data_IF_188414456869
#
_entry.id   IF_188414456869
#
_cell.length_a   1.000
_cell.length_b   1.000
_cell.length_c   1.000
_cell.angle_alpha   90.00
_cell.angle_beta   90.00
_cell.angle_gamma   90.00
#
_symmetry.space_group_name_H-M   'P 1'
#
loop_
_entity.id
_entity.type
_entity.pdbx_description
1 polymer ?
#
# COMPACT_ATOMS: atom_id res chain seq x y z
N UNK A 1 -7.92 10.62 9.16
CA UNK A 1 -8.78 10.09 8.12
C UNK A 1 -7.50 8.59 7.33
N UNK A 2 -7.98 7.32 7.41
CA UNK A 2 -6.94 6.70 6.80
C UNK A 2 -7.39 5.79 6.16
N UNK A 3 -6.71 6.48 4.37
CA UNK A 3 -6.88 5.74 3.58
C UNK A 3 -5.95 5.18 2.73
N UNK A 4 -5.91 4.23 1.68
CA UNK A 4 -4.96 3.73 0.79
C UNK A 4 -4.03 4.51 0.49
N UNK A 5 -2.47 4.31 0.21
CA UNK A 5 -1.58 5.18 -0.29
C UNK A 5 -1.75 5.77 -1.95
N UNK A 6 -2.38 5.29 -2.41
CA UNK A 6 -2.76 5.68 -3.82
C UNK A 6 -1.97 7.44 -4.06
N UNK A 7 -2.01 7.63 -4.92
CA UNK A 7 -1.66 8.86 -5.67
C UNK A 7 -3.31 9.70 -5.66
N UNK A 8 -4.34 9.52 -6.17
CA UNK A 8 -5.44 9.50 -5.81
C UNK A 8 -6.03 9.65 -4.26
N UNK A 9 -6.00 8.96 -3.71
CA UNK A 9 -6.47 9.03 -1.97
C UNK A 9 -5.66 10.05 -1.18
N UNK A 10 -4.07 10.01 -1.77
CA UNK A 10 -3.16 11.75 -1.29
C UNK A 10 -3.89 12.83 -1.61
N UNK A 11 -4.45 12.95 -2.73
CA UNK A 11 -4.99 14.15 -3.03
C UNK A 11 -6.37 14.59 -2.79
N UNK A 12 -6.98 13.74 -2.59
CA UNK A 12 -8.66 13.59 -1.53
C UNK A 12 -8.33 13.73 -0.21
N UNK A 13 -7.03 13.06 0.55
CA UNK A 13 -6.83 13.62 1.48
C UNK A 13 -6.32 14.98 2.14
N UNK A 14 -5.07 15.05 1.42
CA UNK A 14 -5.09 16.75 1.41
C UNK A 14 -6.55 17.65 0.96
N UNK A 15 -6.97 17.53 0.78
CA UNK A 15 -8.06 18.63 0.39
C UNK A 15 -9.07 18.32 1.28
N UNK A 16 -9.61 17.23 1.90
CA UNK A 16 -10.24 16.88 3.40
C UNK A 16 -9.30 17.31 4.46
N UNK A 17 -8.10 17.88 4.56
CA UNK A 17 -7.27 18.07 5.81
C UNK A 17 -7.21 20.03 5.33
N UNK A 18 -7.24 20.35 4.29
CA UNK A 18 -7.41 21.98 3.84
C UNK A 18 -8.77 22.50 4.61
N UNK A 19 -10.26 21.58 4.38
CA UNK A 19 -11.69 21.59 4.08
C UNK A 19 -11.67 21.85 6.13
N UNK A 20 -11.15 20.70 6.73
CA UNK A 20 -11.63 20.40 7.90
C UNK A 20 -10.37 20.28 9.19
N UNK A 21 -9.97 21.48 9.71
CA UNK A 21 -8.68 21.72 10.32
C UNK A 21 -8.31 20.79 11.26
N UNK A 22 -8.92 20.15 11.76
CA UNK A 22 -9.28 19.24 12.74
C UNK A 22 -9.05 17.34 12.23
N UNK A 23 -9.03 17.33 10.83
CA UNK A 23 -9.34 16.08 10.43
C UNK A 23 -7.85 16.28 10.06
N UNK A 24 -6.74 15.20 9.96
CA UNK A 24 -5.21 15.24 9.29
C UNK A 24 -5.69 13.45 8.31
N UNK A 25 -4.89 13.53 7.23
CA UNK A 25 -4.83 12.19 6.30
C UNK A 25 -3.43 11.51 6.83
N UNK A 26 -3.79 10.42 6.81
CA UNK A 26 -2.41 9.36 6.83
C UNK A 26 -2.90 8.11 6.09
N UNK A 27 -1.59 7.66 5.24
CA UNK A 27 -1.88 6.42 4.98
C UNK A 27 -2.12 5.37 5.55
N UNK A 28 -2.67 4.32 4.57
CA UNK A 28 -2.73 2.80 5.48
C UNK A 28 -1.69 2.40 5.71
N UNK A 29 -0.84 1.72 6.69
CA UNK A 29 0.26 1.54 6.87
C UNK A 29 0.15 -0.18 6.67
N UNK A 30 -1.32 -0.80 6.62
CA UNK A 30 -1.08 -2.49 6.35
C UNK A 30 -0.94 -2.38 4.68
N UNK A 31 -2.01 -1.41 4.05
CA UNK A 31 -1.48 -1.46 2.57
C UNK A 31 -0.15 -1.17 2.05
N UNK A 32 0.58 0.01 2.82
CA UNK A 32 1.66 0.01 2.44
C UNK A 32 2.88 -1.57 2.65
N UNK A 33 2.25 -1.90 3.71
CA UNK A 33 3.24 -3.45 3.47
C UNK A 33 2.57 -4.14 2.73
N UNK A 34 1.42 -4.37 2.11
CA UNK A 34 1.39 -4.61 1.05
C UNK A 34 2.08 -4.80 -0.10
N UNK A 35 1.92 -3.73 -0.74
CA UNK A 35 2.45 -3.09 -1.80
C UNK A 35 4.12 -3.26 -1.60
N UNK A 36 4.63 -2.91 -0.59
CA UNK A 36 6.03 -3.41 -0.40
C UNK A 36 6.32 -4.80 -0.65
N UNK A 37 5.25 -5.50 0.15
CA UNK A 37 5.79 -7.26 0.11
C UNK A 37 5.35 -7.73 -1.60
N UNK A 38 4.53 -6.85 -2.62
CA UNK A 38 4.56 -7.49 -3.05
C UNK A 38 5.56 -6.63 -4.50
N UNK A 39 6.28 -5.58 -4.34
CA UNK A 39 7.50 -5.53 -4.94
C UNK A 39 8.36 -6.44 -4.25
N UNK A 40 8.59 -6.60 -3.33
CA UNK A 40 9.84 -7.79 -2.83
C UNK A 40 9.58 -9.27 -3.82
N UNK A 41 8.16 -9.20 -3.73
CA UNK A 41 7.94 -10.80 -4.62
C UNK A 41 8.22 -10.38 -5.83
N UNK A 42 8.30 -9.40 -6.24
CA UNK A 42 8.90 -9.11 -7.96
C UNK A 42 10.59 -9.56 -8.25
N UNK A 43 11.30 -9.35 -7.03
CA UNK A 43 12.64 -9.76 -6.96
C UNK A 43 12.92 -11.16 -7.93
N UNK A 44 13.33 -11.60 -8.80
CA UNK A 44 13.35 -12.91 -9.25
C UNK A 44 13.61 -14.18 -8.35
N UNK A 45 14.29 -13.96 -7.90
CA UNK A 45 14.87 -15.38 -6.93
C UNK A 45 13.13 -15.03 -5.92
N UNK A 46 12.80 -14.65 -4.85
CA UNK A 46 11.93 -14.23 -4.71
C UNK A 46 10.63 -15.00 -5.12
N UNK A 47 10.62 -14.62 -6.71
CA UNK A 47 9.63 -14.69 -7.27
C UNK A 47 9.25 -16.23 -7.43
N UNK A 48 10.84 -16.88 -7.80
CA UNK A 48 10.96 -18.50 -8.22
C UNK A 48 10.31 -19.14 -7.11
N UNK A 49 10.76 -18.49 -5.54
CA UNK A 49 10.16 -19.44 -4.45
C UNK A 49 8.97 -18.94 -4.07
N UNK A 50 8.30 -18.07 -4.39
CA UNK A 50 7.30 -18.19 -3.94
C UNK A 50 5.79 -18.84 -5.20
N UNK A 51 6.69 -18.74 -6.39
CA UNK A 51 6.19 -19.67 -7.55
C UNK A 51 6.23 -21.24 -7.68
N UNK A 52 7.27 -21.92 -6.92
CA UNK A 52 7.32 -23.05 -6.31
C UNK A 52 6.78 -23.92 -5.16
N UNK A 53 6.57 -22.70 -4.41
CA UNK A 53 5.99 -22.95 -2.83
C UNK A 53 4.39 -22.90 -3.22
N UNK A 54 3.99 -22.68 -4.60
CA UNK A 54 2.38 -22.66 -5.16
C UNK A 54 2.03 -23.79 -5.78
N UNK A 55 3.19 -24.50 -6.28
CA UNK A 55 3.25 -25.48 -7.29
C UNK A 55 3.19 -26.65 -6.17
N UNK A 56 3.35 -26.68 -5.11
CA UNK A 56 3.45 -27.96 -3.55
C UNK A 56 1.92 -27.62 -3.36
N UNK A 57 1.29 -26.77 -3.41
CA UNK A 57 -0.14 -26.66 -2.66
C UNK A 57 -1.17 -27.28 -3.92
#
# INVERSE_FOLDING_TARGET
VITDAAYVCRAAGKLVEREYRHIYWTPCCVHAMNNALKDIGKIQWVNQIVTDARDVQ
#
